data_IF_084348004992
#
_entry.id   IF_084348004992
#
_cell.length_a   1.000
_cell.length_b   1.000
_cell.length_c   1.000
_cell.angle_alpha   90.00
_cell.angle_beta   90.00
_cell.angle_gamma   90.00
#
_symmetry.space_group_name_H-M   'P 1'
#
loop_
_entity.id
_entity.type
_entity.pdbx_description
1 polymer ?
#
# COMPACT_ATOMS: atom_id res chain seq x y z
N UNK A 1 5.79 -3.41 -2.75
CA UNK A 1 5.05 -3.09 -3.98
C UNK A 1 5.17 -4.91 -4.41
N UNK A 2 3.78 -4.80 -4.66
CA UNK A 2 3.37 -6.45 -5.50
C UNK A 2 3.42 -6.54 -6.69
N UNK A 3 4.97 -6.84 -6.83
CA UNK A 3 5.71 -6.99 -8.16
C UNK A 3 4.72 -7.48 -9.15
N UNK A 4 4.78 -6.76 -10.71
CA UNK A 4 3.44 -7.48 -11.03
C UNK A 4 3.66 -8.82 -11.65
N UNK A 5 2.70 -9.28 -12.28
CA UNK A 5 2.63 -10.67 -12.40
C UNK A 5 3.90 -10.98 -13.23
N UNK A 6 4.73 -12.22 -13.31
CA UNK A 6 5.51 -12.54 -14.12
C UNK A 6 5.14 -12.17 -15.65
N UNK A 7 5.36 -12.16 -16.64
CA UNK A 7 4.66 -12.45 -18.13
C UNK A 7 4.49 -14.05 -18.30
N UNK A 8 5.33 -14.75 -17.52
CA UNK A 8 5.20 -16.08 -17.89
C UNK A 8 3.90 -16.76 -17.05
N UNK A 9 3.72 -16.45 -15.82
CA UNK A 9 2.34 -16.87 -15.10
C UNK A 9 0.92 -16.10 -15.91
N UNK A 10 1.34 -15.36 -17.04
CA UNK A 10 -0.27 -14.40 -17.88
C UNK A 10 0.49 -15.59 -19.06
N UNK A 11 1.17 -15.84 -19.68
CA UNK A 11 1.36 -17.23 -20.76
C UNK A 11 0.72 -18.45 -20.16
N UNK A 12 0.51 -18.81 -19.24
CA UNK A 12 0.16 -20.14 -18.54
C UNK A 12 -1.41 -19.86 -18.43
N UNK A 13 -1.96 -18.65 -18.60
CA UNK A 13 -3.78 -18.67 -18.18
C UNK A 13 -4.42 -17.92 -19.56
N UNK A 14 -4.17 -18.21 -21.13
CA UNK A 14 -4.33 -17.40 -21.80
C UNK A 14 -6.11 -16.83 -21.67
N UNK A 15 -7.13 -17.84 -21.32
CA UNK A 15 -8.01 -16.90 -20.90
C UNK A 15 -8.29 -15.92 -20.15
N UNK A 16 -7.33 -15.83 -18.98
CA UNK A 16 -7.27 -14.97 -17.93
C UNK A 16 -6.74 -13.68 -18.85
N UNK A 17 -5.55 -13.69 -19.73
CA UNK A 17 -4.85 -12.55 -20.32
C UNK A 17 -5.93 -12.02 -21.79
N UNK A 18 -6.89 -13.01 -22.02
CA UNK A 18 -7.84 -12.24 -23.41
C UNK A 18 -8.48 -11.26 -22.99
N UNK A 19 -9.58 -12.02 -21.16
CA UNK A 19 -10.40 -10.85 -20.37
C UNK A 19 -9.61 -9.70 -19.95
N UNK A 20 -8.40 -10.05 -19.63
CA UNK A 20 -7.35 -8.84 -19.04
C UNK A 20 -7.04 -7.30 -20.30
N UNK A 21 -6.71 -8.24 -21.09
CA UNK A 21 -6.32 -7.56 -22.52
C UNK A 21 -7.99 -6.65 -23.08
N UNK A 22 -9.10 -7.49 -23.31
CA UNK A 22 -10.47 -7.13 -23.23
C UNK A 22 -10.86 -5.75 -22.20
N UNK A 23 -10.76 -5.76 -20.87
CA UNK A 23 -11.41 -4.84 -20.02
C UNK A 23 -9.75 -4.02 -20.50
N UNK A 24 -8.74 -3.77 -20.44
CA UNK A 24 -7.88 -2.70 -20.23
C UNK A 24 -7.82 -2.34 -21.85
N UNK A 25 -8.05 -2.72 -23.04
CA UNK A 25 -7.82 -1.95 -24.33
C UNK A 25 -9.76 -1.59 -24.74
N UNK A 26 -10.65 -1.97 -24.28
CA UNK A 26 -12.22 -1.62 -25.27
C UNK A 26 -13.06 -0.94 -23.54
N UNK A 27 -12.94 -1.39 -22.54
CA UNK A 27 -13.49 -1.01 -21.77
C UNK A 27 -13.30 0.24 -20.91
N UNK A 28 -11.94 0.22 -20.61
CA UNK A 28 -11.33 1.17 -19.72
C UNK A 28 -10.69 2.43 -21.24
N UNK A 29 -10.58 1.96 -21.72
CA UNK A 29 -9.76 3.14 -22.75
C UNK A 29 -11.18 4.17 -23.13
N UNK A 30 -12.75 2.76 -23.41
CA UNK A 30 -13.57 3.69 -23.78
C UNK A 30 -14.14 4.89 -22.87
N UNK A 31 -14.15 4.37 -21.38
CA UNK A 31 -15.20 5.08 -20.19
C UNK A 31 -14.01 5.95 -19.86
N UNK A 32 -12.72 5.67 -19.44
CA UNK A 32 -12.11 6.69 -19.06
C UNK A 32 -11.85 8.30 -19.69
N UNK A 33 -12.85 8.66 -19.48
CA UNK A 33 -12.39 10.56 -19.85
C UNK A 33 -12.10 10.48 -21.61
N UNK A 34 -12.78 10.63 -22.51
CA UNK A 34 -12.71 10.82 -23.97
C UNK A 34 -11.79 12.58 -23.74
N UNK A 35 -10.53 12.27 -24.08
CA UNK A 35 -9.56 13.36 -24.18
C UNK A 35 -10.15 14.42 -24.94
N UNK A 36 -11.32 14.44 -26.41
CA UNK A 36 -11.75 14.73 -26.81
C UNK A 36 -12.85 15.76 -26.40
N UNK A 37 -13.04 15.19 -25.23
CA UNK A 37 -14.55 16.14 -24.18
C UNK A 37 -13.46 17.25 -23.34
N UNK A 38 -12.52 16.94 -22.67
CA UNK A 38 -12.07 17.29 -21.85
C UNK A 38 -11.10 18.92 -22.72
N UNK A 39 -10.57 18.19 -23.96
CA UNK A 39 -10.06 19.32 -25.34
C UNK A 39 -11.08 20.21 -25.70
N UNK A 40 -12.44 19.78 -25.81
CA UNK A 40 -13.19 20.68 -26.28
C UNK A 40 -13.91 21.83 -25.51
N UNK A 41 -13.88 21.29 -24.20
CA UNK A 41 -14.05 22.00 -22.24
C UNK A 41 -12.94 23.38 -22.89
N UNK A 42 -11.88 22.86 -22.91
CA UNK A 42 -10.55 23.98 -22.83
C UNK A 42 -11.14 24.48 -23.65
N UNK A 43 -10.98 24.30 -24.95
CA UNK A 43 -11.22 25.04 -25.94
C UNK A 43 -12.31 26.30 -25.86
N UNK A 44 -13.28 25.92 -25.06
CA UNK A 44 -14.47 27.20 -24.70
C UNK A 44 -14.09 27.67 -23.58
N UNK A 45 -13.68 27.11 -22.49
CA UNK A 45 -12.75 28.07 -21.15
C UNK A 45 -11.85 29.20 -21.47
N UNK A 46 -10.68 28.62 -23.08
CA UNK A 46 -10.04 29.87 -23.21
C UNK A 46 -10.13 31.09 -23.95
N UNK A 47 -11.80 31.04 -24.25
CA UNK A 47 -12.70 32.16 -25.31
C UNK A 47 -13.19 33.26 -24.82
N UNK A 48 -13.55 33.15 -23.38
CA UNK A 48 -14.21 33.85 -21.89
C UNK A 48 -13.20 34.84 -21.57
N UNK A 49 -12.47 35.57 -21.63
CA UNK A 49 -12.07 36.71 -20.25
C UNK A 49 -12.91 37.81 -20.18
N UNK A 50 -14.04 37.14 -19.65
CA UNK A 50 -14.54 38.23 -18.84
C UNK A 50 -14.26 38.84 -17.80
N UNK A 51 -13.62 40.04 -17.45
CA UNK A 51 -13.45 41.20 -16.74
C UNK A 51 -13.71 40.86 -15.05
N UNK A 52 -13.18 40.25 -14.50
CA UNK A 52 -13.37 40.65 -13.28
C UNK A 52 -12.47 41.44 -12.29
N UNK A 53 -12.59 42.72 -13.01
CA UNK A 53 -11.92 44.25 -12.75
C UNK A 53 -12.70 44.61 -11.16
N UNK A 54 -10.90 43.83 -10.03
CA UNK A 54 -10.44 44.69 -9.17
C UNK A 54 -10.04 45.48 -9.07
N UNK A 55 -10.07 46.84 -9.36
CA UNK A 55 -9.03 48.20 -9.20
C UNK A 55 -8.48 48.12 -7.70
N UNK A 56 -7.17 48.10 -8.05
CA UNK A 56 -6.20 49.27 -6.90
C UNK A 56 -5.10 49.49 -7.30
N UNK A 57 -4.62 50.68 -7.65
CA UNK A 57 -3.79 51.19 -8.39
C UNK A 57 -2.55 51.18 -7.58
N UNK A 58 -1.34 50.43 -8.45
CA UNK A 58 0.12 50.91 -7.94
C UNK A 58 0.93 51.08 -9.27
N UNK A 59 0.83 51.94 -10.24
CA UNK A 59 2.21 52.54 -11.21
C UNK A 59 3.45 52.67 -10.10
N UNK A 60 4.18 51.58 -10.51
CA UNK A 60 5.63 52.19 -10.47
C UNK A 60 6.04 50.99 -11.44
N UNK A 61 6.70 52.11 -12.60
CA UNK A 61 7.53 51.71 -13.49
C UNK A 61 8.91 50.37 -13.23
N UNK A 62 8.18 49.57 -13.95
CA UNK A 62 9.63 48.38 -14.31
C UNK A 62 9.77 48.43 -15.81
N UNK A 63 11.32 48.99 -16.20
CA UNK A 63 11.38 48.59 -17.51
C UNK A 63 11.14 47.10 -18.53
N UNK A 64 10.86 47.29 -19.77
CA UNK A 64 10.68 46.52 -20.68
C UNK A 64 11.96 46.13 -21.07
N UNK A 65 12.97 45.08 -20.27
CA UNK A 65 14.38 44.85 -21.08
C UNK A 65 13.29 43.13 -21.13
N UNK A 66 13.64 43.33 -22.64
CA UNK A 66 13.48 42.12 -23.36
C UNK A 66 14.03 40.83 -22.90
N UNK A 67 12.97 39.78 -22.59
CA UNK A 67 13.12 38.26 -22.66
C UNK A 67 12.37 37.67 -24.25
N UNK A 68 13.36 37.95 -25.04
CA UNK A 68 13.33 36.79 -26.20
C UNK A 68 13.49 35.25 -25.16
N UNK A 69 12.01 34.82 -24.60
CA UNK A 69 12.64 33.56 -24.24
C UNK A 69 12.54 32.38 -24.81
N UNK A 70 13.28 31.59 -25.36
CA UNK A 70 13.36 30.64 -26.46
C UNK A 70 12.37 30.20 -26.23
N UNK A 71 11.76 30.18 -27.88
CA UNK A 71 10.76 28.77 -28.10
C UNK A 71 10.91 27.65 -27.71
N UNK A 72 11.85 26.99 -27.77
CA UNK A 72 12.68 25.75 -27.02
C UNK A 72 11.98 25.68 -26.02
N UNK A 73 11.97 26.11 -25.22
CA UNK A 73 11.61 25.97 -23.95
C UNK A 73 10.02 25.47 -23.15
N UNK A 74 9.27 26.12 -24.46
CA UNK A 74 8.05 25.66 -24.44
C UNK A 74 7.58 24.32 -25.09
N UNK A 75 8.97 23.89 -25.65
CA UNK A 75 7.86 22.58 -26.13
C UNK A 75 8.52 21.31 -25.13
N UNK A 76 9.49 21.50 -24.53
CA UNK A 76 10.04 20.55 -23.54
C UNK A 76 9.43 20.45 -21.81
N UNK A 77 8.47 21.73 -21.88
CA UNK A 77 7.57 21.70 -20.34
C UNK A 77 6.29 21.19 -21.23
N UNK A 78 5.71 21.18 -22.67
CA UNK A 78 4.80 20.64 -22.89
C UNK A 78 4.68 18.78 -22.94
N UNK A 79 6.32 18.02 -23.03
CA UNK A 79 6.62 16.89 -23.25
C UNK A 79 6.57 16.07 -21.93
N UNK A 80 7.18 17.12 -21.01
CA UNK A 80 6.89 16.50 -19.46
C UNK A 80 5.31 16.74 -19.02
N UNK A 81 4.74 17.53 -19.51
CA UNK A 81 2.95 17.76 -19.19
C UNK A 81 2.29 16.30 -19.60
N UNK A 82 2.97 15.98 -20.61
CA UNK A 82 2.23 14.62 -21.14
C UNK A 82 2.98 13.38 -20.53
N UNK A 83 3.87 13.41 -20.29
CA UNK A 83 4.33 12.40 -19.63
C UNK A 83 3.89 12.19 -17.70
N UNK A 84 3.72 13.15 -17.25
CA UNK A 84 2.91 13.36 -15.84
C UNK A 84 1.61 13.26 -16.12
N UNK A 85 0.90 13.17 -17.17
CA UNK A 85 -0.55 13.39 -17.54
C UNK A 85 -0.80 11.62 -17.75
N UNK A 86 0.22 10.78 -18.45
CA UNK A 86 0.04 9.43 -18.92
C UNK A 86 0.22 8.73 -17.70
N UNK A 87 1.15 8.60 -16.51
CA UNK A 87 1.55 8.42 -15.99
C UNK A 87 0.61 8.55 -14.45
N UNK A 88 -0.34 9.71 -14.39
CA UNK A 88 -1.41 10.23 -13.47
C UNK A 88 -2.23 9.24 -13.85
N UNK A 89 -2.88 8.87 -15.49
CA UNK A 89 -3.59 7.62 -16.43
C UNK A 89 -3.38 6.62 -15.68
N UNK A 90 -2.38 5.53 -15.76
CA UNK A 90 -1.66 4.60 -15.45
C UNK A 90 -2.22 4.26 -13.77
N UNK A 91 -1.70 5.38 -13.24
CA UNK A 91 -1.86 5.32 -11.99
C UNK A 91 -3.67 5.26 -11.28
N UNK A 92 -3.96 6.05 -12.21
CA UNK A 92 -5.46 5.99 -11.54
C UNK A 92 -5.99 4.35 -12.27
N UNK A 93 -5.99 4.26 -13.71
CA UNK A 93 -6.24 3.14 -14.06
C UNK A 93 -5.92 1.58 -13.07
N UNK A 94 -4.60 2.12 -12.55
CA UNK A 94 -3.78 0.48 -11.48
C UNK A 94 -4.94 0.90 -10.17
N UNK A 95 -5.21 2.12 -9.53
CA UNK A 95 -5.94 2.00 -8.66
C UNK A 95 -7.78 1.68 -8.87
N UNK A 96 -8.18 1.67 -9.98
CA UNK A 96 -9.18 1.41 -10.47
C UNK A 96 -9.31 -0.26 -10.69
N UNK A 97 -8.18 -1.00 -11.23
CA UNK A 97 -8.34 -2.26 -11.29
C UNK A 97 -8.16 -3.11 -10.02
N UNK A 98 -7.73 -2.32 -8.88
CA UNK A 98 -7.45 -2.66 -7.85
C UNK A 98 -8.20 -2.58 -6.82
N UNK A 99 -9.63 -1.53 -7.09
CA UNK A 99 -10.61 -1.40 -6.51
C UNK A 99 -12.10 -2.39 -6.94
N UNK A 100 -11.65 -3.07 -8.18
CA UNK A 100 -12.39 -4.11 -9.09
C UNK A 100 -12.13 -5.19 -8.22
N UNK A 101 -10.62 -5.56 -8.15
CA UNK A 101 -10.43 -6.76 -7.90
C UNK A 101 -10.80 -7.06 -6.42
N UNK A 102 -10.52 -5.79 -5.33
CA UNK A 102 -11.11 -6.06 -4.32
C UNK A 102 -12.54 -6.24 -4.05
N UNK A 103 -13.99 -5.26 -4.43
CA UNK A 103 -14.80 -5.81 -4.54
C UNK A 103 -15.50 -7.32 -5.32
N UNK A 104 -14.77 -7.25 -6.31
CA UNK A 104 -14.89 -9.14 -6.46
C UNK A 104 -14.28 -10.06 -5.67
N UNK A 105 -13.11 -9.54 -5.30
CA UNK A 105 -12.92 -10.96 -4.04
C UNK A 105 -13.35 -10.91 -2.83
N UNK A 106 -14.37 -9.33 -2.41
CA UNK A 106 -15.08 -9.73 -1.24
C UNK A 106 -16.04 -10.02 -1.10
N UNK A 107 -16.74 -10.35 -2.57
CA UNK A 107 -18.01 -10.94 -2.84
C UNK A 107 -17.91 -12.56 -3.45
N UNK A 108 -17.20 -12.94 -3.54
CA UNK A 108 -16.63 -14.09 -3.87
C UNK A 108 -16.61 -15.40 -2.56
N UNK A 109 -17.12 -14.54 -1.08
CA UNK A 109 -17.24 -15.49 -0.17
C UNK A 109 -18.61 -16.22 -0.28
N UNK A 110 -19.66 -14.93 -0.16
CA UNK A 110 -20.87 -15.20 -0.03
C UNK A 110 -21.29 -16.34 -1.70
N UNK A 111 -20.83 -16.19 -2.40
CA UNK A 111 -21.43 -17.22 -3.54
C UNK A 111 -21.17 -18.70 -3.19
N UNK A 112 -19.99 -18.70 -2.69
CA UNK A 112 -20.16 -20.64 -2.03
C UNK A 112 -21.32 -20.83 -1.40
N UNK A 113 -21.69 -20.21 -0.44
CA UNK A 113 -23.03 -20.71 0.02
C UNK A 113 -24.14 -21.04 -0.86
N UNK A 114 -24.54 -20.20 -1.85
CA UNK A 114 -25.68 -20.57 -2.92
C UNK A 114 -25.61 -21.33 -3.84
N UNK A 115 -24.19 -21.89 -4.39
CA UNK A 115 -24.37 -22.89 -4.88
C UNK A 115 -24.15 -24.30 -4.46
N UNK A 116 -23.27 -23.99 -3.66
CA UNK A 116 -23.50 -25.40 -2.26
C UNK A 116 -24.69 -26.10 -2.35
N UNK A 117 -25.77 -25.41 -2.16
CA UNK A 117 -27.18 -25.74 -2.33
C UNK A 117 -27.91 -26.35 -3.08
N UNK A 118 -27.90 -25.27 -4.15
CA UNK A 118 -28.37 -25.88 -5.35
C UNK A 118 -28.22 -27.35 -6.17
N UNK A 119 -26.76 -27.74 -5.76
CA UNK A 119 -26.40 -28.80 -6.68
C UNK A 119 -26.88 -30.09 -6.15
N UNK A 120 -27.30 -29.94 -4.39
CA UNK A 120 -27.62 -30.94 -3.29
C UNK A 120 -29.17 -31.65 -3.61
N UNK A 121 -30.09 -30.21 -4.10
CA UNK A 121 -31.30 -31.07 -4.28
C UNK A 121 -32.18 -31.29 -5.52
N UNK A 122 -31.58 -31.46 -6.47
CA UNK A 122 -32.20 -31.70 -7.72
C UNK A 122 -32.32 -33.35 -8.41
N UNK A 123 -31.22 -34.32 -7.68
CA UNK A 123 -31.17 -35.62 -7.46
C UNK A 123 -31.85 -36.45 -6.97
N UNK A 124 -32.83 -35.98 -5.88
CA UNK A 124 -33.17 -37.31 -5.38
C UNK A 124 -35.19 -37.01 -5.53
N UNK A 125 -35.26 -36.48 -6.49
CA UNK A 125 -37.01 -37.17 -6.93
C UNK A 125 -36.93 -37.74 -8.02
N UNK A 126 -36.57 -38.69 -8.31
CA UNK A 126 -37.02 -39.74 -9.28
C UNK A 126 -38.25 -40.33 -8.68
N UNK A 127 -39.25 -40.50 -9.57
CA UNK A 127 -40.65 -41.10 -9.48
C UNK A 127 -40.30 -42.35 -9.17
N UNK A 128 -40.49 -42.99 -8.12
CA UNK A 128 -41.09 -44.76 -8.21
C UNK A 128 -42.00 -44.81 -8.77
N UNK A 129 -41.39 -45.74 -10.05
CA UNK A 129 -42.34 -46.92 -10.75
C UNK A 129 -42.02 -47.88 -10.91
N UNK A 130 -42.80 -49.04 -10.47
CA UNK A 130 -42.54 -50.59 -10.06
C UNK A 130 -42.18 -51.04 -11.26
N UNK A 131 -41.29 -52.36 -11.43
CA UNK A 131 -41.21 -53.28 -12.02
C UNK A 131 -40.90 -53.58 -13.48
N UNK A 132 -40.84 -54.89 -14.17
CA UNK A 132 -39.74 -55.97 -13.25
C UNK A 132 -38.82 -56.32 -14.60
N UNK A 133 -37.72 -56.83 -14.20
CA UNK A 133 -36.82 -58.12 -14.94
C UNK A 133 -36.89 -58.15 -16.46
N UNK A 134 -35.45 -57.29 -16.95
CA UNK A 134 -34.76 -58.73 -17.63
C UNK A 134 -33.48 -58.18 -17.77
N UNK A 135 -32.43 -59.62 -17.74
CA UNK A 135 -31.60 -59.83 -17.95
C UNK A 135 -30.87 -59.21 -18.84
N UNK A 136 -29.56 -58.19 -19.06
CA UNK A 136 -28.56 -58.63 -19.90
C UNK A 136 -26.99 -57.94 -19.36
N UNK A 137 -26.36 -59.02 -19.21
CA UNK A 137 -24.67 -58.86 -18.92
C UNK A 137 -24.07 -58.13 -20.13
N UNK A 138 -23.25 -56.85 -19.54
CA UNK A 138 -22.42 -56.38 -20.54
C UNK A 138 -21.47 -56.05 -19.17
N UNK A 139 -19.99 -56.26 -18.57
CA UNK A 139 -18.66 -56.22 -18.88
C UNK A 139 -18.62 -54.61 -18.67
N UNK A 140 -18.12 -53.96 -17.66
CA UNK A 140 -16.47 -53.30 -17.97
C UNK A 140 -17.03 -51.76 -18.42
N UNK A 141 -16.92 -50.99 -17.24
CA UNK A 141 -16.16 -49.48 -17.35
C UNK A 141 -15.70 -49.20 -16.46
N UNK A 142 -14.34 -49.99 -15.90
CA UNK A 142 -13.91 -48.92 -14.51
C UNK A 142 -13.23 -47.93 -14.90
N UNK A 143 -13.47 -46.95 -15.15
CA UNK A 143 -13.17 -45.41 -15.10
C UNK A 143 -13.77 -44.36 -14.54
N UNK A 144 -15.08 -44.58 -13.86
CA UNK A 144 -15.69 -43.44 -13.40
C UNK A 144 -15.25 -42.88 -12.32
N UNK A 145 -14.33 -43.85 -11.15
CA UNK A 145 -14.03 -43.88 -9.61
C UNK A 145 -12.84 -42.87 -9.53
N UNK A 146 -12.15 -42.14 -10.72
CA UNK A 146 -11.38 -41.15 -10.27
C UNK A 146 -11.66 -39.91 -10.11
N UNK A 147 -12.91 -39.34 -11.02
CA UNK A 147 -12.86 -38.18 -10.75
C UNK A 147 -13.77 -37.71 -9.41
N UNK A 148 -14.59 -38.91 -8.51
CA UNK A 148 -15.34 -38.62 -7.79
C UNK A 148 -14.71 -38.18 -6.30
N UNK A 149 -13.54 -38.68 -6.08
CA UNK A 149 -12.30 -38.73 -5.30
C UNK A 149 -11.81 -36.98 -5.58
N UNK A 150 -11.57 -36.64 -6.03
CA UNK A 150 -10.96 -35.15 -6.67
C UNK A 150 -12.15 -33.97 -6.14
N UNK A 151 -13.41 -34.85 -6.41
CA UNK A 151 -14.70 -33.25 -5.86
C UNK A 151 -14.39 -33.84 -4.34
N UNK A 152 -14.29 -34.57 -4.05
CA UNK A 152 -14.82 -34.61 -2.02
C UNK A 152 -13.61 -34.21 -1.52
N UNK A 153 -12.28 -34.18 -1.98
CA UNK A 153 -11.29 -33.45 -1.47
C UNK A 153 -11.40 -31.47 -1.54
N UNK A 154 -12.21 -30.98 -2.56
CA UNK A 154 -12.20 -30.06 -2.58
C UNK A 154 -13.43 -29.42 -1.54
N UNK A 155 -14.09 -29.82 -1.24
CA UNK A 155 -15.19 -29.73 0.04
C UNK A 155 -14.41 -29.54 1.12
N UNK A 156 -13.70 -29.88 1.64
CA UNK A 156 -12.96 -29.80 2.94
C UNK A 156 -12.01 -28.52 3.00
N UNK A 157 -11.37 -27.83 2.05
CA UNK A 157 -10.61 -26.79 1.74
C UNK A 157 -11.17 -25.90 2.02
N UNK A 158 -12.92 -25.48 1.37
CA UNK A 158 -13.60 -24.59 1.59
C UNK A 158 -13.93 -23.53 2.78
N UNK A 159 -13.95 -23.94 3.90
CA UNK A 159 -14.21 -22.64 4.91
C UNK A 159 -12.98 -22.14 4.70
N UNK A 160 -11.20 -22.40 5.43
CA UNK A 160 -10.07 -22.44 4.66
C UNK A 160 -9.89 -21.30 3.97
N UNK A 161 -10.08 -21.49 2.84
CA UNK A 161 -10.39 -20.77 1.29
C UNK A 161 -11.16 -19.33 1.08
N UNK A 162 -12.45 -19.26 2.34
CA UNK A 162 -13.15 -18.23 2.67
C UNK A 162 -12.57 -17.43 3.53
N UNK A 163 -11.87 -17.64 4.58
CA UNK A 163 -11.34 -16.70 5.49
C UNK A 163 -10.40 -16.24 4.82
N UNK A 164 -9.18 -17.00 3.85
CA UNK A 164 -8.51 -16.18 3.35
C UNK A 164 -9.15 -15.55 2.15
N UNK A 165 -9.80 -15.61 1.82
CA UNK A 165 -10.56 -14.48 0.45
C UNK A 165 -10.94 -13.63 1.44
N UNK A 166 -11.48 -13.20 2.95
CA UNK A 166 -11.44 -12.36 3.24
C UNK A 166 -10.83 -11.17 4.31
N UNK A 167 -9.84 -12.23 4.14
CA UNK A 167 -8.19 -11.96 5.06
C UNK A 167 -7.29 -11.02 3.42
N UNK A 168 -7.31 -11.35 2.79
CA UNK A 168 -6.59 -10.44 1.19
C UNK A 168 -7.47 -9.31 1.14
N UNK A 169 -8.54 -8.86 0.55
CA UNK A 169 -8.85 -7.80 0.18
C UNK A 169 -8.79 -6.91 1.68
N UNK A 170 -8.81 -7.14 2.70
CA UNK A 170 -8.52 -6.04 3.91
C UNK A 170 -6.86 -6.08 4.32
N UNK A 171 -6.09 -6.98 3.96
CA UNK A 171 -4.57 -6.64 3.63
C UNK A 171 -4.58 -5.77 2.73
N UNK A 172 -4.98 -5.39 1.39
CA UNK A 172 -5.06 -4.84 0.26
C UNK A 172 -5.31 -3.78 0.53
N UNK A 173 -6.68 -3.35 1.20
CA UNK A 173 -6.73 -2.67 1.81
C UNK A 173 -6.11 -1.31 2.39
N UNK A 174 -5.40 -2.41 4.00
CA UNK A 174 -4.80 -2.09 4.76
C UNK A 174 -3.15 -1.22 4.17
N UNK A 175 -2.71 -2.06 3.31
CA UNK A 175 -1.76 -2.09 2.34
C UNK A 175 -1.66 -0.45 1.39
N UNK A 176 -3.62 -0.17 0.88
CA UNK A 176 -3.83 0.89 -0.17
C UNK A 176 -3.50 2.07 0.47
N UNK A 177 -3.98 1.71 1.78
CA UNK A 177 -3.81 3.37 2.40
C UNK A 177 -3.02 4.03 2.51
N UNK A 178 -1.76 2.85 3.28
CA UNK A 178 -0.12 3.44 3.89
C UNK A 178 0.28 3.83 2.27
N UNK A 179 0.07 3.14 0.96
CA UNK A 179 0.69 4.01 0.18
C UNK A 179 0.23 5.23 -0.59
N UNK A 180 -0.65 5.52 -0.05
CA UNK A 180 -1.41 7.00 -0.24
C UNK A 180 -0.24 8.08 0.48
N UNK A 181 -0.49 7.92 1.90
CA UNK A 181 0.36 8.26 2.63
C UNK A 181 2.01 8.86 2.64
N UNK A 182 2.54 7.34 1.51
CA UNK A 182 3.71 7.42 1.11
C UNK A 182 4.17 8.44 0.27
N UNK A 183 3.25 8.94 -1.17
CA UNK A 183 3.06 9.45 -1.91
C UNK A 183 2.88 11.14 -1.91
N UNK A 184 2.50 11.76 -0.92
CA UNK A 184 2.33 12.91 -0.21
C UNK A 184 3.92 13.17 0.12
N UNK A 185 4.76 13.98 -0.94
CA UNK A 185 6.16 14.23 -0.60
C UNK A 185 5.62 15.76 -0.24
N UNK A 186 5.21 16.20 0.97
CA UNK A 186 5.47 16.53 2.44
C UNK A 186 7.08 17.28 2.57
N UNK A 187 7.66 18.00 2.54
CA UNK A 187 9.08 17.73 3.32
C UNK A 187 8.47 17.65 4.73
N UNK A 188 9.59 16.67 4.88
CA UNK A 188 9.61 16.25 6.27
C UNK A 188 10.42 17.47 7.30
N UNK A 189 8.75 17.89 7.87
CA UNK A 189 8.93 18.81 8.89
C UNK A 189 9.63 17.91 9.78
N UNK A 190 11.26 18.28 10.63
CA UNK A 190 11.50 18.13 11.74
C UNK A 190 10.78 18.24 13.20
N UNK A 191 10.09 17.47 13.16
CA UNK A 191 9.48 17.14 14.87
C UNK A 191 8.88 16.12 15.07
N UNK A 192 9.93 15.65 15.88
CA UNK A 192 9.70 14.78 17.00
C UNK A 192 9.11 13.57 16.40
N UNK A 193 10.06 12.45 16.65
CA UNK A 193 9.84 11.27 17.72
C UNK A 193 8.85 10.58 16.97
N UNK A 194 9.09 9.18 16.15
CA UNK A 194 9.13 7.82 16.19
C UNK A 194 7.55 7.22 16.66
N UNK A 195 6.80 7.01 15.75
CA UNK A 195 5.97 6.55 15.58
C UNK A 195 5.46 5.76 13.85
N UNK A 196 6.14 6.42 12.85
CA UNK A 196 6.10 5.72 11.90
C UNK A 196 6.01 4.71 12.10
N UNK A 197 4.38 3.86 11.83
CA UNK A 197 3.71 2.19 12.27
C UNK A 197 4.87 2.01 10.57
N UNK A 198 5.75 1.76 10.33
CA UNK A 198 6.32 0.59 10.05
C UNK A 198 6.09 -0.84 10.73
N UNK A 199 4.65 -1.47 10.29
CA UNK A 199 4.44 -2.67 10.45
C UNK A 199 5.75 -3.21 10.75
N UNK A 200 5.97 -4.06 11.75
CA UNK A 200 7.17 -4.25 11.75
C UNK A 200 7.66 -5.47 11.01
N UNK A 201 8.64 -5.85 10.77
CA UNK A 201 9.18 -7.14 9.86
C UNK A 201 8.03 -8.59 10.62
N UNK A 202 7.99 -8.61 11.92
CA UNK A 202 7.10 -9.14 12.76
C UNK A 202 5.50 -9.43 11.72
N UNK A 203 4.52 -8.04 11.48
CA UNK A 203 3.54 -8.19 10.88
C UNK A 203 3.83 -9.10 9.42
N UNK A 204 4.44 -8.59 8.43
CA UNK A 204 4.90 -9.65 7.49
C UNK A 204 4.89 -10.95 7.63
N UNK A 205 6.00 -11.57 8.66
CA UNK A 205 6.17 -12.56 9.33
C UNK A 205 4.63 -13.58 9.35
N UNK A 206 3.34 -12.72 10.07
CA UNK A 206 2.42 -12.95 10.51
C UNK A 206 1.88 -13.79 9.33
N UNK A 207 1.69 -12.78 8.17
CA UNK A 207 0.72 -12.89 6.96
C UNK A 207 1.62 -13.89 5.65
N UNK A 208 2.93 -14.17 6.44
CA UNK A 208 3.35 -14.92 5.07
C UNK A 208 2.89 -16.38 5.01
N UNK A 209 2.49 -16.86 5.80
CA UNK A 209 2.00 -18.30 5.79
C UNK A 209 0.59 -18.23 4.95
N UNK A 210 -0.09 -16.86 5.12
CA UNK A 210 -1.35 -16.80 4.68
C UNK A 210 -1.44 -16.56 3.07
N UNK A 211 -0.11 -15.75 2.95
CA UNK A 211 0.10 -15.43 1.24
C UNK A 211 0.67 -16.73 0.59
N UNK A 212 1.55 -17.55 1.17
CA UNK A 212 2.10 -18.58 0.70
C UNK A 212 0.39 -19.41 0.33
N UNK A 213 -0.40 -19.90 1.29
CA UNK A 213 -1.64 -20.56 1.26
C UNK A 213 -2.26 -20.06 -0.19
N UNK A 214 -2.24 -18.72 -0.31
CA UNK A 214 -2.98 -18.35 -1.26
C UNK A 214 -2.36 -18.20 -2.44
N UNK A 215 -1.06 -17.94 -2.77
CA UNK A 215 -0.47 -18.14 -3.88
C UNK A 215 -0.80 -19.76 -4.63
N UNK A 216 -0.54 -20.67 -3.27
CA UNK A 216 -1.06 -22.14 -4.10
C UNK A 216 -2.43 -22.42 -4.38
N UNK A 217 -3.38 -21.76 -3.92
CA UNK A 217 -5.27 -21.31 -4.21
C UNK A 217 -5.07 -20.57 -5.22
N UNK A 218 -4.51 -20.10 -5.80
CA UNK A 218 -4.33 -18.67 -6.70
C UNK A 218 -5.32 -19.49 -8.35
N UNK A 219 -4.71 -20.87 -9.03
CA UNK A 219 -5.99 -21.24 -10.30
C UNK A 219 -7.40 -21.42 -9.71
N UNK A 220 -7.57 -21.73 -8.62
CA UNK A 220 -9.23 -21.83 -8.11
C UNK A 220 -9.36 -20.72 -7.45
N UNK A 221 -9.11 -19.87 -6.83
CA UNK A 221 -9.33 -18.47 -7.16
C UNK A 221 -9.67 -17.82 -8.13
N UNK A 222 -9.17 -17.95 -9.23
CA UNK A 222 -8.70 -17.47 -10.39
C UNK A 222 -9.92 -17.85 -11.46
N UNK A 223 -10.44 -19.55 -11.44
CA UNK A 223 -11.45 -19.76 -11.74
C UNK A 223 -12.70 -19.59 -11.42
N UNK A 224 -12.47 -19.62 -10.05
CA UNK A 224 -13.80 -18.91 -9.68
C UNK A 224 -13.72 -17.35 -9.80
N UNK A 225 -13.22 -16.62 -9.52
CA UNK A 225 -13.55 -15.17 -10.20
C UNK A 225 -13.86 -14.86 -11.73
N UNK A 226 -13.30 -15.79 -12.84
CA UNK A 226 -13.74 -15.98 -13.82
C UNK A 226 -14.98 -16.44 -14.07
N UNK A 227 -15.34 -17.50 -13.40
CA UNK A 227 -17.06 -17.82 -13.38
C UNK A 227 -17.88 -16.85 -13.13
N UNK A 228 -17.58 -16.11 -12.05
CA UNK A 228 -18.45 -15.06 -11.45
C UNK A 228 -18.25 -13.66 -12.35
N UNK A 229 -17.31 -12.93 -13.42
CA UNK A 229 -17.16 -12.36 -14.06
C UNK A 229 -18.05 -12.80 -15.29
N UNK A 230 -18.52 -14.10 -15.78
CA UNK A 230 -19.21 -14.51 -16.95
C UNK A 230 -20.57 -14.05 -16.25
N UNK A 231 -20.66 -14.46 -15.26
CA UNK A 231 -22.10 -14.52 -14.30
C UNK A 231 -22.84 -12.52 -14.52
N UNK A 232 -21.87 -11.27 -14.36
CA UNK A 232 -22.05 -10.33 -13.62
C UNK A 232 -22.21 -9.97 -15.30
N UNK A 233 -21.09 -10.29 -16.22
CA UNK A 233 -21.59 -10.15 -17.82
C UNK A 233 -22.60 -10.35 -18.27
N UNK A 234 -23.41 -11.52 -18.03
CA UNK A 234 -24.69 -12.31 -18.37
C UNK A 234 -25.60 -11.46 -17.49
N UNK A 235 -25.74 -11.01 -16.78
CA UNK A 235 -26.40 -9.67 -15.85
C UNK A 235 -26.87 -8.70 -16.21
N UNK A 236 -25.54 -7.96 -16.65
CA UNK A 236 -25.38 -6.91 -17.32
C UNK A 236 -25.69 -6.97 -18.82
N UNK A 237 -25.54 -7.95 -19.58
CA UNK A 237 -26.22 -7.82 -20.63
C UNK A 237 -28.03 -8.43 -20.40
N UNK A 238 -28.27 -9.11 -19.69
CA UNK A 238 -29.80 -9.01 -19.58
C UNK A 238 -30.69 -7.40 -19.27
N UNK A 239 -29.93 -6.82 -18.33
CA UNK A 239 -30.55 -5.69 -18.09
C UNK A 239 -30.49 -3.94 -19.45
N UNK A 240 -29.18 -4.72 -20.02
CA UNK A 240 -28.83 -4.20 -21.33
C UNK A 240 -29.84 -4.49 -22.31
N UNK A 241 -30.61 -5.46 -22.68
CA UNK A 241 -31.46 -6.11 -23.42
C UNK A 241 -32.93 -5.30 -22.83
N UNK A 242 -33.40 -5.28 -21.88
CA UNK A 242 -34.41 -5.06 -21.14
C UNK A 242 -34.46 -3.03 -21.39
N UNK A 243 -33.14 -2.27 -21.44
CA UNK A 243 -33.08 -0.66 -21.77
C UNK A 243 -33.34 -0.68 -23.31
N UNK A 244 -33.28 -1.57 -24.06
CA UNK A 244 -33.18 -1.83 -25.49
C UNK A 244 -34.34 -2.06 -26.11
N UNK A 245 -35.33 -2.95 -26.01
CA UNK A 245 -36.66 -3.55 -25.75
C UNK A 245 -37.80 -2.84 -25.70
N UNK A 246 -37.43 -1.70 -24.67
CA UNK A 246 -38.68 -0.89 -24.42
C UNK A 246 -38.55 0.71 -25.25
N UNK A 247 -37.84 0.33 -26.35
CA UNK A 247 -37.47 1.06 -27.91
C UNK A 247 -38.39 0.96 -28.64
N UNK A 248 -38.28 -0.15 -29.46
CA UNK A 248 -38.63 -0.31 -30.98
C UNK A 248 -38.92 -0.92 -32.04
N UNK A 249 -39.78 -2.26 -30.93
CA UNK A 249 -40.32 -3.61 -31.87
C UNK A 249 -41.48 -4.09 -31.91
N UNK A 250 -42.22 -3.01 -32.70
CA UNK A 250 -43.15 -3.83 -33.30
C UNK A 250 -43.80 -3.76 -34.67
N UNK A 251 -43.23 -2.89 -35.04
CA UNK A 251 -44.19 -1.84 -36.90
C UNK A 251 -43.80 -2.78 -37.88
N UNK A 252 -42.88 -4.12 -38.07
CA UNK A 252 -42.39 -4.63 -39.02
C UNK A 252 -42.48 -6.17 -38.92
N UNK A 253 -43.53 -6.55 -38.80
CA UNK A 253 -43.33 -8.16 -39.36
C UNK A 253 -44.88 -8.80 -39.69
N UNK A 254 -45.96 -7.96 -40.49
CA UNK A 254 -47.51 -9.02 -40.83
C UNK A 254 -47.87 -8.55 -41.79
N UNK A 255 -47.32 -8.97 -43.63
CA UNK A 255 -48.00 -8.21 -44.69
C UNK A 255 -49.07 -9.26 -44.92
N UNK A 256 -49.96 -9.45 -44.77
CA UNK A 256 -51.26 -10.15 -45.21
C UNK A 256 -52.71 -9.39 -45.27
N UNK A 257 -52.52 -9.05 -46.50
CA UNK A 257 -54.18 -7.83 -46.45
C UNK A 257 -55.65 -8.51 -46.83
N UNK A 258 -56.19 -8.58 -45.39
CA UNK A 258 -57.72 -8.83 -45.82
C UNK A 258 -58.10 -7.37 -45.58
N UNK A 259 -59.02 -6.77 -46.14
CA UNK A 259 -59.86 -5.27 -46.26
C UNK A 259 -60.21 -5.49 -45.12
N UNK A 260 -60.14 -5.64 -43.46
CA UNK A 260 -61.03 -5.47 -42.68
C UNK A 260 -60.90 -3.56 -42.28
N UNK A 261 -62.32 -3.63 -42.49
CA UNK A 261 -62.70 -1.90 -42.40
C UNK A 261 -62.12 -1.23 -41.60
N UNK A 262 -61.37 0.18 -41.90
CA UNK A 262 -60.75 0.78 -41.02
C UNK A 262 -61.35 1.04 -39.59
N UNK A 263 -62.64 0.82 -39.66
CA UNK A 263 -63.44 1.22 -37.97
C UNK A 263 -63.23 0.10 -37.20
N UNK A 264 -62.80 -1.48 -37.69
CA UNK A 264 -62.71 -2.47 -36.94
C UNK A 264 -61.26 -2.76 -36.55
N UNK A 265 -60.42 -1.95 -37.10
CA UNK A 265 -58.57 -1.63 -36.54
C UNK A 265 -58.53 -0.68 -35.69
N UNK A 266 -59.48 0.80 -36.30
CA UNK A 266 -59.58 1.65 -35.24
C UNK A 266 -60.05 1.40 -33.75
N UNK A 267 -61.24 1.11 -33.47
CA UNK A 267 -62.23 0.71 -32.48
C UNK A 267 -61.34 -0.32 -31.30
N UNK A 268 -60.62 -1.33 -31.76
CA UNK A 268 -59.56 -1.86 -30.48
C UNK A 268 -58.09 -1.00 -30.35
N UNK A 269 -58.01 -0.57 -31.48
CA UNK A 269 -57.28 1.22 -31.08
C UNK A 269 -57.34 1.92 -30.25
N UNK A 270 -58.52 2.63 -30.32
CA UNK A 270 -58.96 3.80 -29.45
C UNK A 270 -59.44 2.74 -28.01
N UNK A 271 -60.35 2.02 -27.99
CA UNK A 271 -60.07 1.66 -26.61
C UNK A 271 -58.50 0.84 -25.53
N UNK A 272 -57.72 0.47 -26.53
CA UNK A 272 -56.69 0.45 -25.80
C UNK A 272 -55.97 1.52 -25.38
N UNK A 273 -56.38 2.60 -26.45
CA UNK A 273 -55.43 4.17 -26.10
C UNK A 273 -56.24 4.30 -24.96
N UNK A 274 -57.55 3.96 -24.96
CA UNK A 274 -58.64 5.16 -23.47
C UNK A 274 -58.14 3.56 -22.21
N UNK A 275 -57.89 2.37 -22.51
CA UNK A 275 -57.73 1.46 -21.41
C UNK A 275 -56.41 2.19 -20.87
N UNK A 276 -55.28 2.49 -21.49
CA UNK A 276 -54.21 2.67 -21.16
C UNK A 276 -53.70 3.78 -20.58
N UNK A 277 -54.57 5.25 -21.30
CA UNK A 277 -54.81 6.92 -20.74
C UNK A 277 -55.64 6.44 -19.24
N UNK A 278 -56.65 5.87 -19.02
CA UNK A 278 -57.39 5.93 -18.08
C UNK A 278 -57.37 4.96 -16.29
N UNK A 279 -56.46 3.55 -17.02
CA UNK A 279 -56.49 3.02 -16.07
C UNK A 279 -54.76 2.44 -15.74
N UNK A 280 -53.65 2.33 -16.89
CA UNK A 280 -52.66 1.47 -16.58
C UNK A 280 -51.47 2.97 -16.57
N UNK A 281 -51.56 4.29 -17.11
CA UNK A 281 -50.84 5.50 -16.80
C UNK A 281 -51.12 5.96 -15.54
N UNK A 282 -52.12 6.17 -14.89
CA UNK A 282 -52.67 6.18 -13.99
C UNK A 282 -51.51 5.30 -12.80
N UNK A 283 -52.23 4.09 -12.85
CA UNK A 283 -51.68 3.11 -12.21
C UNK A 283 -50.28 3.13 -12.14
N UNK A 284 -49.50 3.31 -12.89
CA UNK A 284 -48.08 3.24 -13.04
C UNK A 284 -47.56 4.36 -12.52
N UNK A 285 -48.34 5.35 -12.48
CA UNK A 285 -47.58 6.57 -12.16
C UNK A 285 -47.74 6.90 -10.28
N UNK A 286 -49.23 6.23 -9.57
CA UNK A 286 -49.01 5.91 -8.40
C UNK A 286 -48.55 5.10 -7.73
N UNK A 287 -47.79 3.96 -8.60
CA UNK A 287 -47.25 3.04 -7.78
C UNK A 287 -45.60 3.70 -7.84
N UNK A 288 -45.15 4.18 -9.39
CA UNK A 288 -44.00 5.14 -8.95
C UNK A 288 -43.88 6.32 -7.89
N UNK A 289 -45.16 6.91 -8.02
CA UNK A 289 -44.85 8.02 -6.65
C UNK A 289 -44.42 6.80 -5.56
N UNK A 290 -45.57 5.88 -5.24
CA UNK A 290 -45.36 5.09 -3.99
C UNK A 290 -44.20 4.78 -4.02
N UNK A 291 -43.54 4.39 -4.83
CA UNK A 291 -41.92 3.61 -4.91
C UNK A 291 -40.97 4.78 -4.14
N UNK A 292 -41.15 5.90 -5.22
CA UNK A 292 -40.06 6.91 -4.82
C UNK A 292 -40.27 7.38 -3.42
N UNK A 293 -42.03 7.76 -3.12
CA UNK A 293 -41.98 8.03 -1.74
C UNK A 293 -41.23 6.95 0.00
N UNK A 294 -41.01 5.48 -0.80
CA UNK A 294 -40.97 4.39 0.08
C UNK A 294 -39.30 4.29 -0.08
N UNK A 295 -38.76 4.68 -1.17
CA UNK A 295 -37.54 5.15 -1.07
C UNK A 295 -37.02 6.10 -0.33
N UNK A 296 -37.55 7.87 -0.64
CA UNK A 296 -36.94 8.50 0.08
C UNK A 296 -37.09 8.28 1.59
N UNK A 297 -38.07 7.80 2.18
CA UNK A 297 -38.40 7.38 3.74
C UNK A 297 -37.11 6.52 4.21
N UNK A 298 -36.51 5.72 3.45
CA UNK A 298 -35.50 4.50 3.69
C UNK A 298 -34.54 5.28 3.56
N UNK A 299 -34.09 6.32 2.82
CA UNK A 299 -32.68 7.09 2.67
C UNK A 299 -33.35 8.18 3.58
N UNK A 300 -34.13 8.71 4.13
CA UNK A 300 -33.96 9.25 5.70
C UNK A 300 -33.84 8.73 6.55
N UNK A 301 -34.31 7.31 6.82
CA UNK A 301 -33.97 6.39 7.88
C UNK A 301 -32.65 5.96 7.69
N UNK A 302 -31.77 5.67 6.84
CA UNK A 302 -30.72 5.89 6.55
C UNK A 302 -29.63 6.63 7.12
N UNK A 303 -30.04 8.18 6.89
CA UNK A 303 -29.34 9.17 6.80
C UNK A 303 -29.15 9.27 8.71
N UNK A 304 -30.77 9.09 9.33
CA UNK A 304 -30.73 9.27 10.73
C UNK A 304 -29.89 8.22 11.27
N UNK A 305 -29.91 7.00 10.97
CA UNK A 305 -29.10 5.85 11.70
C UNK A 305 -27.62 6.14 11.37
N UNK A 306 -26.93 6.80 10.31
CA UNK A 306 -25.59 7.54 10.23
C UNK A 306 -25.57 8.55 11.05
N UNK A 307 -26.00 9.02 10.82
CA UNK A 307 -25.79 10.21 11.75
C UNK A 307 -26.19 10.25 13.45
N UNK A 308 -26.97 9.33 13.77
CA UNK A 308 -26.89 9.02 15.41
C UNK A 308 -25.52 8.22 15.51
N UNK A 309 -25.11 7.50 14.18
CA UNK A 309 -23.95 6.30 14.80
C UNK A 309 -22.53 7.30 14.24
N UNK A 310 -22.73 8.25 14.03
CA UNK A 310 -21.60 9.28 13.89
C UNK A 310 -21.20 10.44 15.54
N UNK A 311 -22.79 10.41 15.59
CA UNK A 311 -23.01 10.91 17.12
C UNK A 311 -22.63 10.17 17.97
N UNK A 312 -22.73 8.28 18.36
CA UNK A 312 -22.50 7.95 18.97
C UNK A 312 -21.16 7.25 19.07
N UNK A 313 -20.36 7.49 18.27
CA UNK A 313 -19.43 6.85 17.61
C UNK A 313 -18.00 8.36 17.40
N UNK A 314 -18.45 8.89 16.71
CA UNK A 314 -16.95 9.90 16.69
C UNK A 314 -17.27 11.38 17.31
N UNK A 315 -18.70 11.88 17.74
CA UNK A 315 -18.70 12.90 17.84
C UNK A 315 -19.29 13.05 19.48
N UNK A 316 -19.60 12.22 19.75
CA UNK A 316 -20.29 11.60 20.86
C UNK A 316 -20.09 12.37 22.22
N UNK A 317 -20.54 12.58 22.89
CA UNK A 317 -19.84 13.39 24.22
C UNK A 317 -19.26 12.01 25.23
N UNK A 318 -19.83 10.78 25.22
CA UNK A 318 -18.75 9.67 25.19
C UNK A 318 -17.43 9.59 24.21
N UNK A 319 -17.38 9.77 23.05
CA UNK A 319 -15.69 9.60 22.63
C UNK A 319 -15.30 11.08 22.50
N UNK A 320 -15.88 11.91 22.81
CA UNK A 320 -15.15 13.29 23.31
C UNK A 320 -14.50 12.94 25.05
N UNK A 321 -15.20 12.40 25.76
CA UNK A 321 -15.11 11.79 27.22
C UNK A 321 -13.89 10.94 27.17
N UNK A 322 -13.83 10.40 25.86
CA UNK A 322 -12.67 9.42 26.32
C UNK A 322 -11.45 10.05 25.76
N UNK A 323 -11.69 10.64 24.69
CA UNK A 323 -10.29 11.33 24.11
C UNK A 323 -9.91 11.97 25.16
N UNK A 324 -9.99 12.97 25.97
CA UNK A 324 -10.11 13.87 27.16
C UNK A 324 -9.30 13.06 27.81
N UNK A 325 -10.12 11.89 28.20
CA UNK A 325 -9.21 10.91 29.39
C UNK A 325 -7.61 10.64 28.98
N UNK A 326 -8.40 10.19 27.31
CA UNK A 326 -6.53 9.68 26.82
C UNK A 326 -5.50 10.89 26.78
N UNK A 327 -5.75 11.65 26.26
CA UNK A 327 -5.05 13.41 26.14
C UNK A 327 -4.74 13.54 28.13
N UNK A 328 -5.57 13.45 28.87
CA UNK A 328 -5.25 13.52 29.91
C UNK A 328 -3.78 12.67 30.81
N UNK A 329 -4.97 10.96 30.63
CA UNK A 329 -3.46 10.32 30.61
C UNK A 329 -2.17 10.26 29.92
N UNK A 330 -2.28 10.78 29.04
CA UNK A 330 -0.68 11.24 27.76
C UNK A 330 -0.30 11.83 28.42
N UNK A 331 -0.81 13.36 29.05
CA UNK A 331 -0.16 14.11 29.54
C UNK A 331 0.25 14.02 31.30
N UNK A 332 -0.30 13.07 31.66
CA UNK A 332 0.42 12.48 32.84
C UNK A 332 1.35 11.28 32.77
N UNK A 333 1.43 10.79 31.92
CA UNK A 333 2.08 9.57 31.48
C UNK A 333 3.78 10.36 31.24
N UNK A 334 3.62 11.26 30.69
CA UNK A 334 4.84 12.46 29.98
C UNK A 334 4.88 13.25 31.49
N UNK A 335 4.48 13.70 32.29
CA UNK A 335 5.18 14.36 33.56
C UNK A 335 5.63 13.18 34.57
N UNK A 336 4.95 12.07 34.28
CA UNK A 336 5.76 11.18 35.20
C UNK A 336 7.00 10.64 34.27
N UNK A 337 7.51 10.53 33.17
CA UNK A 337 8.82 10.33 32.59
C UNK A 337 9.22 11.52 33.13
N UNK A 338 9.01 12.37 32.71
CA UNK A 338 9.93 13.93 33.18
C UNK A 338 10.42 13.73 34.64
N UNK A 339 9.50 13.86 35.57
CA UNK A 339 9.87 13.00 36.83
C UNK A 339 10.79 12.37 37.27
N UNK A 340 10.43 11.60 36.55
CA UNK A 340 11.85 10.04 37.06
C UNK A 340 13.06 10.81 36.17
N UNK A 341 13.29 11.52 35.11
CA UNK A 341 14.37 11.52 34.23
C UNK A 341 15.63 12.62 35.61
N UNK A 342 14.04 13.90 35.91
CA UNK A 342 14.81 14.88 37.13
C UNK A 342 15.32 13.89 38.03
N UNK A 343 14.13 12.95 39.05
CA UNK A 343 14.67 12.17 40.08
C UNK A 343 16.49 11.97 39.50
N UNK A 344 16.59 10.87 38.64
CA UNK A 344 17.64 10.48 38.17
C UNK A 344 18.95 10.89 37.76
N UNK A 345 18.51 12.44 37.70
CA UNK A 345 19.39 13.54 37.00
C UNK A 345 19.76 13.91 38.87
N UNK A 346 19.20 14.02 39.59
CA UNK A 346 19.69 14.67 40.69
C UNK A 346 20.15 13.10 41.70
N UNK A 347 19.68 12.24 41.19
CA UNK A 347 20.64 11.06 41.99
C UNK A 347 22.06 10.94 41.36
N UNK A 348 22.10 11.40 40.19
CA UNK A 348 23.44 11.43 39.60
C UNK A 348 24.16 12.13 39.78
N UNK A 349 23.32 13.66 39.88
CA UNK A 349 24.01 14.44 40.48
C UNK A 349 24.60 14.70 41.71
N UNK A 350 24.08 13.88 43.01
CA UNK A 350 24.24 13.82 44.28
C UNK A 350 25.32 12.71 44.42
N UNK A 351 25.69 11.63 43.68
CA UNK A 351 26.70 10.82 43.74
C UNK A 351 28.06 11.14 42.65
N UNK A 352 28.07 12.13 41.71
CA UNK A 352 28.84 12.77 41.47
C UNK A 352 29.33 13.80 42.34
N UNK A 353 28.82 14.33 43.38
CA UNK A 353 28.69 15.42 44.30
C UNK A 353 29.76 14.65 45.28
N UNK A 354 29.06 13.37 45.73
CA UNK A 354 29.68 12.49 46.79
C UNK A 354 30.95 12.91 47.08
N UNK A 355 32.35 13.01 48.14
CA UNK A 355 33.20 12.92 48.79
C UNK A 355 34.23 12.09 47.81
N UNK A 356 34.04 10.76 47.95
CA UNK A 356 34.67 10.17 47.12
C UNK A 356 34.42 10.22 45.88
N UNK A 357 33.42 10.00 45.20
CA UNK A 357 33.56 10.62 43.58
C UNK A 357 34.72 12.05 43.45
N UNK A 358 34.65 13.39 43.84
CA UNK A 358 34.84 14.01 43.88
C UNK A 358 36.81 13.21 44.02
N UNK A 359 37.06 12.83 45.09
CA UNK A 359 38.14 12.43 45.34
C UNK A 359 38.79 11.30 43.92
N UNK A 360 37.64 10.73 43.58
CA UNK A 360 38.32 9.51 42.53
C UNK A 360 38.84 10.83 41.47
N UNK A 361 37.99 11.69 40.91
CA UNK A 361 37.61 12.71 39.76
C UNK A 361 39.30 13.43 39.89
N UNK A 362 39.71 13.69 41.51
CA UNK A 362 40.67 14.76 41.36
C UNK A 362 41.97 13.50 41.32
N UNK A 363 41.93 12.56 41.51
CA UNK A 363 42.68 11.41 41.35
C UNK A 363 43.38 10.76 39.79
N UNK A 364 41.77 10.94 39.28
CA UNK A 364 42.34 10.45 37.50
C UNK A 364 42.76 11.84 37.14
N UNK A 365 42.09 13.14 37.67
CA UNK A 365 43.15 14.53 36.81
C UNK A 365 44.31 14.56 37.19
N UNK A 366 45.06 13.68 38.15
CA UNK A 366 45.70 13.86 38.86
C UNK A 366 47.08 12.61 37.79
N UNK A 367 46.15 11.57 37.59
CA UNK A 367 47.19 10.53 37.17
C UNK A 367 46.93 10.91 35.36
N UNK A 368 45.92 11.36 34.83
CA UNK A 368 46.13 12.19 33.51
C UNK A 368 47.08 13.09 33.41
N UNK A 369 47.27 14.04 34.28
CA UNK A 369 48.05 14.81 34.30
C UNK A 369 49.81 14.05 34.06
N UNK A 370 50.28 12.91 34.87
CA UNK A 370 51.34 12.53 35.29
C UNK A 370 51.60 11.85 33.78
N UNK A 371 50.11 11.12 33.33
CA UNK A 371 50.18 10.65 32.03
C UNK A 371 50.91 11.16 30.64
N UNK A 372 50.63 12.70 30.69
CA UNK A 372 50.49 13.72 30.08
C UNK A 372 51.86 14.18 29.99
N UNK A 373 52.71 14.16 31.00
CA UNK A 373 54.05 14.81 31.25
C UNK A 373 54.70 13.45 30.83
N UNK A 374 54.05 12.62 31.01
CA UNK A 374 54.84 11.21 30.81
C UNK A 374 55.45 10.99 29.00
N UNK A 375 54.25 10.99 28.60
CA UNK A 375 53.57 10.76 26.84
C UNK A 375 55.29 12.51 26.42
N UNK A 376 54.82 13.72 26.57
CA UNK A 376 55.84 14.64 26.89
C UNK A 376 57.15 14.67 26.86
N UNK A 377 57.40 13.39 27.62
CA UNK A 377 59.26 13.20 27.47
C UNK A 377 59.44 12.03 26.64
N UNK A 378 57.99 11.31 26.24
CA UNK A 378 58.91 10.28 25.44
C UNK A 378 58.29 10.94 23.80
N UNK A 379 57.95 11.93 23.60
CA UNK A 379 57.73 12.90 22.60
C UNK A 379 59.00 13.91 22.28
N UNK A 380 59.36 14.04 23.60
CA UNK A 380 60.82 14.63 23.55
C UNK A 380 62.13 13.77 23.15
N UNK A 381 62.27 12.69 23.28
CA UNK A 381 63.26 11.61 23.36
C UNK A 381 62.75 10.72 22.26
N UNK A 382 62.40 10.91 21.59
CA UNK A 382 61.27 10.44 20.15
C UNK A 382 62.24 11.92 18.77
N UNK A 383 61.76 12.94 19.45
CA UNK A 383 62.24 14.03 18.40
C UNK A 383 63.72 14.14 18.91
N UNK A 384 64.33 13.67 19.23
CA UNK A 384 65.81 13.31 19.63
C UNK A 384 66.48 12.08 19.23
N UNK A 385 66.15 11.44 19.18
CA UNK A 385 66.35 9.63 18.38
C UNK A 385 66.32 10.55 16.90
N UNK A 386 64.98 11.18 16.52
CA UNK A 386 65.19 11.16 15.14
C UNK A 386 65.73 11.99 14.57
N UNK A 387 66.77 13.31 15.36
CA UNK A 387 67.64 13.83 14.93
C UNK A 387 68.86 13.26 15.11
N UNK A 388 69.00 12.56 15.65
CA UNK A 388 70.38 11.41 15.50
C UNK A 388 70.07 10.24 14.39
N UNK A 389 69.11 9.96 14.36
CA UNK A 389 69.15 9.42 12.97
C UNK A 389 68.92 10.12 11.63
N UNK A 390 68.51 11.61 11.84
CA UNK A 390 68.51 12.49 10.61
C UNK A 390 70.01 12.57 10.53
N UNK A 391 71.18 13.29 11.48
CA UNK A 391 72.42 12.80 11.65
C UNK A 391 73.32 11.48 10.52
N UNK A 392 72.79 10.62 11.20
CA UNK A 392 73.20 9.60 10.74
C UNK A 392 73.20 9.24 9.31
N UNK A 393 71.68 9.39 8.50
CA UNK A 393 71.26 9.75 7.34
C UNK A 393 72.03 10.62 6.70
N UNK A 394 72.55 11.50 7.14
CA UNK A 394 73.28 12.83 6.42
C UNK A 394 74.53 12.53 6.49
N UNK A 395 75.25 11.94 7.26
CA UNK A 395 76.68 11.73 7.12
C UNK A 395 76.84 10.30 6.09
N UNK A 396 76.84 10.44 5.13
CA UNK A 396 77.88 10.28 3.65
C UNK A 396 78.89 9.14 4.28
N UNK A 397 79.17 7.86 3.83
CA UNK A 397 80.32 6.86 3.98
C UNK A 397 81.38 6.79 3.77
N UNK A 398 82.12 8.36 4.29
CA UNK A 398 83.67 8.18 4.53
C UNK A 398 84.08 7.22 5.66
N UNK A 399 84.88 6.64 5.22
CA UNK A 399 85.23 5.55 6.42
C UNK A 399 86.14 6.04 7.22
N UNK A 400 86.30 7.09 7.81
CA UNK A 400 86.38 7.82 9.16
C UNK A 400 85.63 8.85 9.91
N UNK A 401 84.93 9.10 9.48
CA UNK A 401 83.12 9.30 10.28
C UNK A 401 82.55 8.24 10.55
N UNK A 402 82.09 7.18 9.91
CA UNK A 402 81.88 5.97 9.96
C UNK A 402 81.94 5.26 11.74
N UNK A 403 83.33 5.00 11.81
CA UNK A 403 84.08 4.38 12.93
C UNK A 403 83.71 5.40 14.14
N UNK A 404 83.57 6.53 14.47
CA UNK A 404 83.62 7.83 15.34
C UNK A 404 81.89 7.44 15.81
N UNK A 405 80.94 7.17 14.92
CA UNK A 405 79.71 7.11 15.05
C UNK A 405 79.30 5.66 15.63
N UNK A 406 80.25 4.53 14.91
CA UNK A 406 80.20 3.24 15.47
C UNK A 406 80.69 3.02 16.76
N UNK A 407 81.67 3.75 17.34
CA UNK A 407 81.84 3.70 18.79
C UNK A 407 81.05 4.60 19.76
N UNK A 408 80.27 5.47 19.03
CA UNK A 408 79.06 6.10 20.08
C UNK A 408 78.00 5.46 20.51
N UNK A 409 77.60 4.63 18.71
CA UNK A 409 76.91 3.58 19.25
C UNK A 409 76.56 2.52 19.74
N UNK A 410 78.09 1.94 19.87
CA UNK A 410 78.63 0.79 20.99
C UNK A 410 78.49 0.88 22.41
N UNK A 411 79.03 2.52 22.72
CA UNK A 411 78.43 2.65 23.76
C UNK A 411 77.34 3.18 24.16
N UNK A 412 76.68 3.27 23.26
CA UNK A 412 75.11 3.46 23.72
C UNK A 412 74.29 2.27 24.14
N UNK A 413 74.91 1.11 23.09
CA UNK A 413 74.69 -0.55 23.17
C UNK A 413 75.07 -0.81 25.12
N UNK A 414 75.95 -0.33 25.35
CA UNK A 414 76.68 -0.92 26.31
C UNK A 414 75.57 -0.37 27.37
N UNK A 415 75.30 0.65 27.53
CA UNK A 415 74.16 1.75 28.52
C UNK A 415 73.18 1.04 28.25
N UNK A 416 72.32 1.00 27.92
CA UNK A 416 71.37 0.05 27.38
C UNK A 416 71.05 -1.08 27.40
N UNK A 417 72.02 -1.95 27.35
CA UNK A 417 72.44 -3.52 28.32
C UNK A 417 73.13 -3.51 29.58
N UNK A 418 73.52 -2.24 30.20
CA UNK A 418 73.52 -1.66 31.38
C UNK A 418 72.22 -1.86 32.44
N UNK A 419 71.55 -0.87 31.77
CA UNK A 419 69.88 -0.38 32.24
C UNK A 419 69.13 -1.78 32.03
N UNK A 420 69.18 -2.40 31.34
CA UNK A 420 68.64 -3.75 31.21
C UNK A 420 68.81 -4.63 32.00
N UNK A 421 70.02 -5.08 32.72
CA UNK A 421 70.77 -6.23 33.34
C UNK A 421 69.87 -5.30 35.00
N UNK A 422 69.59 -3.86 35.28
CA UNK A 422 69.61 -3.28 36.16
C UNK A 422 68.06 -3.39 36.50
N UNK A 423 67.02 -3.39 35.48
CA UNK A 423 66.06 -3.34 35.50
C UNK A 423 65.71 -5.35 35.76
N UNK A 424 65.86 -6.06 35.36
CA UNK A 424 66.47 -7.60 35.30
C UNK A 424 66.92 -8.14 37.31
N UNK A 425 67.82 -7.24 37.43
CA UNK A 425 67.77 -6.50 38.93
C UNK A 425 66.66 -6.47 39.88
N UNK A 426 66.32 -5.76 39.71
CA UNK A 426 65.30 -5.16 40.18
C UNK A 426 63.99 -5.83 39.95
N UNK A 427 63.65 -6.74 39.21
CA UNK A 427 62.66 -7.44 38.72
C UNK A 427 62.51 -8.50 39.75
N UNK A 428 63.91 -9.43 40.25
CA UNK A 428 64.49 -10.61 40.77
C UNK A 428 64.10 -10.45 42.16
N UNK A 429 64.39 -8.82 42.32
CA UNK A 429 64.12 -8.36 43.79
C UNK A 429 62.91 -7.80 44.06
N UNK A 430 61.70 -7.92 43.40
CA UNK A 430 60.89 -7.43 43.79
C UNK A 430 60.12 -9.29 43.71
N UNK A 431 60.51 -10.03 42.69
CA UNK A 431 59.82 -11.59 42.81
C UNK A 431 60.54 -12.21 44.10
N UNK A 432 61.78 -11.60 44.82
CA UNK A 432 61.89 -12.00 46.03
C UNK A 432 61.26 -11.53 46.98
N UNK A 433 60.28 -10.46 47.44
CA UNK A 433 59.82 -9.81 47.85
C UNK A 433 58.42 -10.50 48.11
N UNK A 434 57.81 -10.57 46.59
CA UNK A 434 56.37 -11.54 47.03
C UNK A 434 56.20 -12.69 47.14
#
# INVERSE_FOLDING_TARGET
MISPLSAADLDANPAFAKTWQYITTEILERDASSKKTNEARRRYEGLNPLVISRADGNEEDSKEDGLEESLDDAEENTKKKKDLEEQLHAFRVKRFKMDILCEVLADLPYHFEVQGRSQSQDDNRGPEQSMPAEEMERDSSTHADADFKTQQQHHQSLPALRDLLLLIPAYLDATRTRTLDKIENFPPEPLVSGHSLSLGVEEQSLLSHDIEQFKTNIPTIAALMSSRFIELEKSLCAIARVAIEDGDEDVHKHLQPQPQSLTAILTPQISCLSNLRDTVLPSHLTQLTNTVQTLLTLQRVLLRVQIQHLEAHKHGAISRLNLARATFLSTVASTMDLKVRVMLLEARRDLESSAEAQERRAWIKRKTKTLEGEEEKLDGRKAELEVVLGEYETTDPTPELGMSVMRKLGTKYREVEGEMEAVKGDIRRLEARI
#
